data_IF_748238552408
#
_entry.id   IF_748238552408
#
_cell.length_a   1.000
_cell.length_b   1.000
_cell.length_c   1.000
_cell.angle_alpha   90.00
_cell.angle_beta   90.00
_cell.angle_gamma   90.00
#
_symmetry.space_group_name_H-M   'P 1'
#
loop_
_entity.id
_entity.type
_entity.pdbx_description
1 polymer ?
#
# COMPACT_ATOMS: atom_id res chain seq x y z
N UNK A 1 -96.64 12.96 -61.44
CA UNK A 1 -95.63 11.88 -60.40
C UNK A 1 -94.24 12.49 -60.41
N UNK A 2 -94.50 13.13 -59.47
CA UNK A 2 -93.17 13.54 -58.91
C UNK A 2 -92.57 12.85 -58.07
N UNK A 3 -91.34 12.11 -57.97
CA UNK A 3 -90.75 10.99 -57.12
C UNK A 3 -89.91 12.06 -56.55
N UNK A 4 -89.86 12.59 -54.90
CA UNK A 4 -88.36 13.34 -54.35
C UNK A 4 -87.74 12.37 -54.07
N UNK A 5 -86.56 12.54 -54.13
CA UNK A 5 -85.50 11.27 -53.66
C UNK A 5 -84.86 12.00 -52.42
N UNK A 6 -84.59 11.48 -51.25
CA UNK A 6 -84.32 12.08 -49.90
C UNK A 6 -83.06 11.48 -49.59
N UNK A 7 -81.71 11.48 -50.20
CA UNK A 7 -80.39 11.38 -49.83
C UNK A 7 -80.53 11.06 -48.45
N UNK A 8 -80.19 10.49 -47.29
CA UNK A 8 -79.74 10.70 -45.80
C UNK A 8 -78.27 10.71 -45.77
N UNK A 9 -77.74 11.83 -45.49
CA UNK A 9 -76.22 12.16 -45.39
C UNK A 9 -76.00 11.58 -43.97
N UNK A 10 -75.29 9.90 -44.40
CA UNK A 10 -74.27 9.62 -43.01
C UNK A 10 -73.12 10.69 -43.06
N UNK A 11 -73.13 11.21 -41.63
CA UNK A 11 -72.33 12.48 -41.02
C UNK A 11 -71.43 11.47 -40.68
N UNK A 12 -70.39 10.82 -40.82
CA UNK A 12 -68.87 10.09 -40.30
C UNK A 12 -68.55 11.18 -39.33
N UNK A 13 -68.72 11.51 -37.94
CA UNK A 13 -67.87 11.78 -37.02
C UNK A 13 -66.73 11.30 -36.65
N UNK A 14 -66.16 10.50 -37.21
CA UNK A 14 -64.52 9.70 -37.17
C UNK A 14 -63.27 10.73 -36.68
N UNK A 15 -63.96 10.77 -35.36
CA UNK A 15 -62.56 11.84 -34.97
C UNK A 15 -61.85 11.33 -34.40
N UNK A 16 -60.61 12.04 -34.85
CA UNK A 16 -59.12 11.50 -34.84
C UNK A 16 -58.57 11.04 -33.31
N UNK A 17 -58.19 9.96 -33.06
CA UNK A 17 -57.70 9.59 -31.80
C UNK A 17 -56.20 9.07 -32.35
N UNK A 18 -55.78 9.90 -33.21
CA UNK A 18 -54.46 9.36 -33.59
C UNK A 18 -53.33 10.13 -33.80
N UNK A 19 -52.75 11.25 -32.39
CA UNK A 19 -51.93 12.04 -32.65
C UNK A 19 -50.94 12.08 -31.55
N UNK A 20 -51.44 11.54 -30.28
CA UNK A 20 -50.29 11.46 -28.85
C UNK A 20 -49.93 10.33 -28.80
N UNK A 21 -49.46 9.42 -29.89
CA UNK A 21 -49.07 8.09 -29.69
C UNK A 21 -47.45 8.00 -30.35
N UNK A 22 -47.33 8.70 -30.83
CA UNK A 22 -46.04 8.62 -31.48
C UNK A 22 -45.00 9.39 -31.00
N UNK A 23 -45.15 10.58 -30.16
CA UNK A 23 -44.13 11.03 -29.48
C UNK A 23 -44.01 11.00 -28.30
N UNK A 24 -45.22 9.89 -27.72
CA UNK A 24 -44.79 9.00 -26.56
C UNK A 24 -43.74 7.88 -26.49
N UNK A 25 -44.33 7.25 -27.87
CA UNK A 25 -43.04 5.88 -27.94
C UNK A 25 -41.77 6.39 -28.38
N UNK A 26 -41.45 8.04 -29.20
CA UNK A 26 -40.49 8.50 -29.32
C UNK A 26 -39.28 7.87 -28.35
N UNK A 27 -39.79 8.64 -26.78
CA UNK A 27 -39.80 9.24 -25.66
C UNK A 27 -39.06 7.97 -24.68
N UNK A 28 -40.24 6.86 -24.91
CA UNK A 28 -39.75 6.13 -24.04
C UNK A 28 -38.71 5.50 -24.56
N UNK A 29 -38.22 5.25 -26.01
CA UNK A 29 -37.05 4.75 -27.00
C UNK A 29 -36.03 5.42 -26.36
N UNK A 30 -35.89 6.72 -26.52
CA UNK A 30 -34.81 7.48 -26.05
C UNK A 30 -34.17 7.38 -24.58
N UNK A 31 -35.16 7.07 -23.50
CA UNK A 31 -35.74 6.75 -22.36
C UNK A 31 -34.52 4.84 -22.11
N UNK A 32 -35.22 4.12 -23.53
CA UNK A 32 -34.96 2.92 -22.76
C UNK A 32 -33.05 3.17 -23.39
N UNK A 33 -32.86 3.83 -24.71
CA UNK A 33 -31.64 3.96 -25.12
C UNK A 33 -30.42 4.07 -24.07
N UNK A 34 -31.04 5.19 -22.99
CA UNK A 34 -30.40 6.10 -22.20
C UNK A 34 -29.74 5.30 -21.14
N UNK A 35 -30.70 4.57 -20.55
CA UNK A 35 -30.52 3.46 -19.48
C UNK A 35 -29.77 1.73 -20.04
N UNK A 36 -29.69 1.61 -20.98
CA UNK A 36 -29.06 0.80 -21.70
C UNK A 36 -27.54 1.09 -21.74
N UNK A 37 -27.08 2.56 -22.15
CA UNK A 37 -26.09 3.36 -22.21
C UNK A 37 -25.24 3.40 -20.51
N UNK A 38 -26.31 3.80 -19.71
CA UNK A 38 -25.73 3.96 -18.39
C UNK A 38 -25.46 2.83 -17.72
N UNK A 39 -26.16 1.47 -17.69
CA UNK A 39 -26.29 -0.10 -17.97
C UNK A 39 -24.36 -0.62 -18.59
N UNK A 40 -24.16 0.07 -19.46
CA UNK A 40 -23.39 -0.43 -20.74
C UNK A 40 -21.76 0.14 -19.88
N UNK A 41 -22.18 1.54 -19.68
CA UNK A 41 -20.74 2.59 -19.06
C UNK A 41 -20.47 1.97 -17.81
N UNK A 42 -21.10 1.58 -16.69
CA UNK A 42 -20.96 0.63 -15.31
C UNK A 42 -20.08 -1.02 -15.61
N UNK A 43 -21.07 -1.25 -16.59
CA UNK A 43 -20.25 -2.87 -16.97
C UNK A 43 -18.79 -2.67 -17.00
N UNK A 44 -18.80 -2.08 -17.77
CA UNK A 44 -17.66 -1.21 -18.99
C UNK A 44 -16.86 -1.03 -17.79
N UNK A 45 -17.00 0.08 -17.02
CA UNK A 45 -15.91 0.15 -15.61
C UNK A 45 -15.86 -0.72 -15.12
N UNK A 46 -17.22 -1.18 -14.33
CA UNK A 46 -16.51 -2.52 -13.24
C UNK A 46 -15.55 -3.61 -14.10
N UNK A 47 -15.62 -4.03 -15.56
CA UNK A 47 -14.72 -5.06 -16.24
C UNK A 47 -13.38 -4.31 -15.92
N UNK A 48 -13.11 -2.99 -16.25
CA UNK A 48 -12.06 -2.34 -16.54
C UNK A 48 -11.20 -2.43 -15.17
N UNK A 49 -11.74 -2.08 -13.92
CA UNK A 49 -11.78 -2.52 -12.80
C UNK A 49 -10.95 -4.30 -11.98
N UNK A 50 -12.01 -5.05 -12.80
CA UNK A 50 -11.60 -6.25 -12.50
C UNK A 50 -10.76 -6.72 -12.92
N UNK A 51 -9.96 -6.23 -14.09
CA UNK A 51 -8.99 -6.82 -15.05
C UNK A 51 -7.69 -5.79 -14.65
N UNK A 52 -7.68 -4.71 -13.82
CA UNK A 52 -6.09 -4.18 -13.65
C UNK A 52 -6.20 -4.70 -12.02
N UNK A 53 -7.12 -5.12 -11.42
CA UNK A 53 -7.17 -6.07 -9.98
C UNK A 53 -6.15 -7.25 -10.21
N UNK A 54 -6.60 -8.02 -11.21
CA UNK A 54 -6.56 -9.38 -11.32
C UNK A 54 -4.64 -9.14 -11.92
N UNK A 55 -4.42 -8.02 -13.15
CA UNK A 55 -3.05 -7.62 -13.30
C UNK A 55 -2.07 -7.36 -12.13
N UNK A 56 -2.74 -6.45 -11.30
CA UNK A 56 -1.67 -6.34 -10.34
C UNK A 56 -1.45 -7.48 -9.24
N UNK A 57 -2.26 -8.59 -9.06
CA UNK A 57 -2.13 -9.64 -8.57
C UNK A 57 -1.32 -10.45 -8.79
N UNK A 58 -1.54 -10.97 -10.30
CA UNK A 58 -0.60 -11.73 -10.93
C UNK A 58 0.57 -11.15 -10.36
N UNK A 59 0.93 -10.14 -10.84
CA UNK A 59 2.43 -8.95 -11.21
C UNK A 59 2.98 -9.46 -9.45
N UNK A 60 2.09 -8.85 -8.08
CA UNK A 60 2.88 -9.00 -6.71
C UNK A 60 3.22 -10.38 -7.04
N UNK A 61 2.28 -11.62 -7.12
CA UNK A 61 1.98 -13.18 -6.90
C UNK A 61 3.70 -13.62 -7.29
N UNK A 62 3.99 -13.30 -8.50
CA UNK A 62 5.36 -13.29 -9.71
C UNK A 62 6.39 -12.74 -8.69
N UNK A 63 6.58 -11.51 -8.44
CA UNK A 63 7.68 -10.75 -7.51
C UNK A 63 8.42 -11.49 -6.13
N UNK A 64 6.98 -11.76 -5.55
CA UNK A 64 6.85 -12.26 -4.57
C UNK A 64 7.70 -14.04 -4.91
N UNK A 65 7.58 -14.80 -5.70
CA UNK A 65 8.29 -16.26 -6.12
C UNK A 65 9.38 -16.18 -6.66
N UNK A 66 9.79 -14.85 -7.07
CA UNK A 66 11.12 -14.39 -7.51
C UNK A 66 12.27 -14.05 -6.69
N UNK A 67 11.41 -13.62 -5.68
CA UNK A 67 12.51 -12.62 -4.16
C UNK A 67 12.46 -13.96 -2.98
N UNK A 68 11.37 -14.89 -2.79
CA UNK A 68 11.66 -15.53 -1.82
C UNK A 68 12.17 -16.87 -2.21
N UNK A 69 12.38 -16.89 -3.42
CA UNK A 69 12.89 -17.98 -4.35
C UNK A 69 11.93 -19.44 -3.78
N UNK A 70 10.97 -19.15 -3.32
CA UNK A 70 9.89 -20.30 -2.75
C UNK A 70 9.13 -20.15 -4.28
N UNK A 71 8.89 -22.01 -4.18
CA UNK A 71 7.62 -21.85 -5.55
C UNK A 71 6.44 -21.62 -5.42
N UNK A 72 5.95 -21.14 -4.00
CA UNK A 72 4.84 -20.73 -3.65
C UNK A 72 4.51 -19.54 -2.89
N UNK A 73 3.52 -18.71 -2.86
CA UNK A 73 3.37 -17.32 -1.88
C UNK A 73 3.08 -17.99 -1.11
N UNK A 74 3.92 -17.46 0.23
CA UNK A 74 3.17 -17.55 1.94
C UNK A 74 1.37 -16.99 1.77
N UNK A 75 1.53 -18.10 2.94
CA UNK A 75 0.13 -18.37 3.14
C UNK A 75 -0.96 -16.92 3.48
N UNK A 76 -0.65 -16.21 4.28
CA UNK A 76 -0.79 -15.24 4.77
C UNK A 76 -0.57 -14.16 3.58
N UNK A 77 -0.16 -14.07 2.22
CA UNK A 77 -0.06 -12.72 1.81
C UNK A 77 -1.14 -13.51 0.21
N UNK A 78 -1.09 -14.88 0.17
CA UNK A 78 -2.25 -15.02 -0.75
C UNK A 78 -3.70 -14.57 0.00
N UNK A 79 -3.88 -14.82 1.12
CA UNK A 79 -4.84 -14.33 1.84
C UNK A 79 -5.23 -12.96 1.55
N UNK A 80 -4.37 -11.59 1.92
CA UNK A 80 -4.18 -10.69 1.53
C UNK A 80 -5.07 -10.28 -0.41
N UNK A 81 -4.19 -11.33 -1.06
CA UNK A 81 -4.59 -11.30 -2.21
C UNK A 81 -5.55 -11.85 -2.93
N UNK A 82 -6.04 -12.54 -2.23
CA UNK A 82 -7.51 -12.71 -2.35
C UNK A 82 -8.43 -11.65 -1.70
N UNK A 83 -8.15 -11.09 -1.05
CA UNK A 83 -8.69 -9.78 -0.28
C UNK A 83 -9.42 -9.16 -1.44
N UNK A 84 -8.17 -8.62 -2.02
CA UNK A 84 -8.05 -7.69 -3.09
C UNK A 84 -9.00 -7.96 -4.21
N UNK A 85 -8.90 -9.32 -4.86
CA UNK A 85 -9.82 -10.10 -6.00
C UNK A 85 -11.19 -9.32 -5.21
N UNK A 86 -11.74 -9.78 -4.31
CA UNK A 86 -12.97 -10.00 -4.03
C UNK A 86 -13.54 -8.13 -3.87
N UNK A 87 -14.20 -8.01 -5.20
CA UNK A 87 -15.09 -6.62 -5.53
C UNK A 87 -15.95 -6.06 -4.36
N UNK A 88 -16.48 -7.39 -4.02
CA UNK A 88 -17.78 -7.42 -3.36
C UNK A 88 -17.11 -7.11 -1.80
N UNK A 89 -16.25 -6.60 -1.39
CA UNK A 89 -15.23 -6.66 -0.33
C UNK A 89 -15.82 -5.09 0.18
N UNK A 90 -15.61 -3.98 0.93
CA UNK A 90 -15.22 -2.48 1.17
C UNK A 90 -14.12 -1.86 0.77
N UNK A 91 -14.17 -0.97 -0.04
CA UNK A 91 -13.04 -0.27 -0.61
C UNK A 91 -11.97 -0.70 0.51
N UNK A 92 -12.19 -0.27 2.07
CA UNK A 92 -11.41 -0.06 2.88
C UNK A 92 -10.74 -1.79 3.34
N UNK A 93 -11.72 -2.52 3.38
CA UNK A 93 -10.67 -3.92 3.59
C UNK A 93 -9.93 -3.92 2.19
N UNK A 94 -9.95 -4.00 1.35
CA UNK A 94 -9.06 -4.14 0.01
C UNK A 94 -8.49 -3.53 -0.26
N UNK A 95 -8.45 -2.13 0.78
CA UNK A 95 -7.19 -0.75 0.80
C UNK A 95 -6.30 -1.40 1.98
N UNK A 96 -6.70 -1.82 3.10
CA UNK A 96 -6.07 -2.61 4.12
C UNK A 96 -4.77 -3.82 3.64
N UNK A 97 -5.69 -4.40 2.86
CA UNK A 97 -4.88 -5.74 1.76
C UNK A 97 -3.91 -5.28 1.61
N UNK A 98 -4.12 -3.85 0.77
CA UNK A 98 -2.80 -3.47 0.11
C UNK A 98 -1.60 -2.59 0.59
N UNK A 99 -1.95 -2.20 1.89
CA UNK A 99 -1.39 -1.80 2.77
C UNK A 99 -0.60 -2.85 3.69
N UNK A 100 -1.30 -3.78 3.67
CA UNK A 100 -0.38 -5.41 4.36
C UNK A 100 1.17 -5.77 3.78
N UNK A 101 0.03 -5.81 2.30
CA UNK A 101 1.20 -5.99 1.07
C UNK A 101 2.28 -4.91 1.07
N UNK A 102 1.96 -3.29 1.30
CA UNK A 102 3.48 -2.80 1.31
C UNK A 102 4.65 -2.85 2.23
N UNK A 103 3.41 -3.04 3.37
CA UNK A 103 4.25 -3.47 4.85
C UNK A 103 5.45 -4.79 4.80
N UNK A 104 5.06 -5.62 3.80
CA UNK A 104 5.68 -6.94 3.60
C UNK A 104 7.06 -6.24 2.78
N UNK A 105 6.77 -5.65 1.48
CA UNK A 105 7.85 -4.83 1.04
C UNK A 105 8.44 -4.28 2.10
N UNK A 106 8.02 -3.97 2.45
CA UNK A 106 8.85 -3.01 3.39
C UNK A 106 9.94 -3.17 4.28
N UNK A 107 9.24 -4.53 4.74
CA UNK A 107 10.36 -5.43 5.52
C UNK A 107 11.52 -6.18 4.59
N UNK A 108 11.05 -6.97 3.25
CA UNK A 108 12.17 -7.16 2.57
C UNK A 108 12.79 -6.10 1.66
N UNK A 109 12.72 -5.18 2.01
CA UNK A 109 13.24 -4.01 1.16
C UNK A 109 14.55 -3.28 2.49
N UNK A 110 13.88 -3.58 3.83
CA UNK A 110 14.81 -3.09 4.94
C UNK A 110 15.70 -4.59 4.85
N UNK A 111 15.76 -5.78 4.91
CA UNK A 111 16.41 -7.21 4.70
C UNK A 111 17.47 -7.17 3.76
N UNK A 112 16.75 -7.03 2.19
CA UNK A 112 17.61 -6.90 1.25
C UNK A 112 18.38 -5.36 0.43
N UNK A 113 17.63 -4.59 1.16
CA UNK A 113 17.78 -3.24 0.55
C UNK A 113 18.59 -3.42 -1.17
N UNK A 114 17.24 -4.20 -1.81
CA UNK A 114 17.13 -4.03 -3.40
C UNK A 114 15.96 -3.01 -3.28
N UNK A 115 16.86 -1.79 -4.24
CA UNK A 115 15.95 -0.72 -4.78
C UNK A 115 14.57 -1.00 -5.27
N UNK A 116 14.56 -2.58 -5.88
CA UNK A 116 13.60 -2.61 -7.02
C UNK A 116 11.87 -2.86 -6.10
N UNK A 117 12.48 -2.99 -4.85
CA UNK A 117 11.84 -3.69 -4.15
C UNK A 117 10.55 -2.30 -3.46
N UNK A 118 11.09 -1.38 -3.28
CA UNK A 118 10.82 0.26 -2.79
C UNK A 118 9.75 0.51 -4.21
N UNK A 119 10.79 0.53 -5.40
CA UNK A 119 9.55 0.68 -6.23
C UNK A 119 8.26 0.09 -6.62
N UNK A 120 8.24 -1.29 -6.07
CA UNK A 120 6.83 -2.11 -6.22
C UNK A 120 6.20 -1.54 -5.27
N UNK A 121 6.29 -1.22 -3.49
CA UNK A 121 5.13 -0.39 -3.03
C UNK A 121 4.79 0.78 -3.47
N UNK A 122 5.86 1.64 -4.32
CA UNK A 122 5.31 3.09 -4.53
C UNK A 122 5.08 2.96 -5.92
N UNK A 123 5.42 2.50 -6.79
CA UNK A 123 5.26 2.98 -7.87
C UNK A 123 4.03 1.82 -8.72
N UNK A 124 3.75 0.36 -8.09
CA UNK A 124 2.42 -0.58 -8.58
C UNK A 124 1.51 0.12 -7.47
N UNK A 125 1.73 -0.92 -6.13
CA UNK A 125 0.86 -1.13 -5.04
C UNK A 125 0.14 0.86 -4.79
N UNK A 126 1.01 1.46 -4.30
CA UNK A 126 0.58 3.18 -3.96
C UNK A 126 0.05 3.71 -5.05
N UNK A 127 0.03 3.37 -6.16
CA UNK A 127 -0.16 3.94 -7.91
C UNK A 127 -1.59 3.58 -7.64
N UNK A 128 -1.72 1.79 -7.56
CA UNK A 128 -3.12 1.30 -7.89
C UNK A 128 -3.90 1.91 -6.42
N UNK A 129 -3.82 2.18 -5.72
CA UNK A 129 -4.39 2.79 -4.30
C UNK A 129 -4.63 3.87 -4.31
N UNK A 130 -4.02 4.90 -5.34
CA UNK A 130 -4.08 6.54 -5.41
C UNK A 130 -5.29 6.10 -6.58
N UNK A 131 -4.99 5.68 -7.43
CA UNK A 131 -5.86 5.45 -8.60
C UNK A 131 -7.70 5.30 -8.18
N UNK A 132 -7.79 3.92 -7.28
CA UNK A 132 -8.86 3.45 -7.06
C UNK A 132 -9.31 3.54 -5.70
N UNK A 133 -8.81 4.01 -4.90
CA UNK A 133 -9.35 4.09 -3.34
C UNK A 133 -8.70 5.61 -3.09
N UNK A 134 -8.63 7.02 -3.65
CA UNK A 134 -7.99 8.07 -3.32
C UNK A 134 -8.36 8.52 -2.35
N UNK A 135 -9.25 8.22 -1.28
CA UNK A 135 -9.80 8.80 -0.36
C UNK A 135 -9.07 7.77 1.22
N UNK A 136 -8.36 6.78 0.51
CA UNK A 136 -7.68 5.95 1.69
C UNK A 136 -5.89 5.89 1.05
N UNK A 137 -5.26 6.75 0.55
CA UNK A 137 -4.44 6.78 -0.05
C UNK A 137 -3.69 7.10 1.24
N UNK A 138 -2.84 6.87 2.00
CA UNK A 138 -1.65 7.37 2.70
C UNK A 138 -0.32 7.33 2.08
N UNK A 139 0.49 8.47 1.75
CA UNK A 139 1.70 8.30 1.25
C UNK A 139 2.59 7.41 2.09
N UNK A 140 2.54 7.63 3.09
CA UNK A 140 3.66 6.96 4.54
C UNK A 140 3.61 5.90 3.88
N UNK A 141 2.57 5.20 3.95
CA UNK A 141 2.55 3.44 3.71
C UNK A 141 2.95 2.91 2.61
N UNK A 142 3.03 3.89 1.25
CA UNK A 142 3.69 3.46 0.24
C UNK A 142 4.95 3.79 -0.16
N UNK A 143 5.30 5.23 0.61
CA UNK A 143 6.76 5.38 0.29
C UNK A 143 7.67 5.64 1.51
N UNK A 144 8.14 3.94 1.53
CA UNK A 144 8.94 4.13 2.67
C UNK A 144 10.70 4.49 2.60
N UNK A 145 11.06 5.07 3.87
CA UNK A 145 12.13 5.67 4.06
C UNK A 145 13.35 5.00 3.16
N UNK A 146 14.20 5.89 2.84
CA UNK A 146 15.41 4.93 2.32
C UNK A 146 16.58 4.21 3.72
N UNK A 147 16.62 3.32 3.21
CA UNK A 147 17.63 2.79 4.20
C UNK A 147 18.57 1.89 3.64
N UNK A 148 18.90 2.26 2.63
CA UNK A 148 20.36 1.58 1.64
C UNK A 148 21.20 3.12 1.49
N UNK A 149 22.50 2.58 1.03
CA UNK A 149 23.63 3.48 0.52
C UNK A 149 23.53 4.20 -0.81
N UNK A 150 22.17 3.39 -1.58
CA UNK A 150 22.38 4.17 -2.88
C UNK A 150 21.24 5.33 -2.78
N UNK A 151 20.37 5.38 -1.85
CA UNK A 151 19.24 6.85 -1.41
C UNK A 151 19.41 7.43 -0.08
N UNK A 152 20.59 6.87 0.88
CA UNK A 152 20.45 7.28 1.84
C UNK A 152 21.59 7.66 2.67
N UNK A 153 22.12 8.22 3.54
CA UNK A 153 23.41 9.00 3.74
C UNK A 153 24.44 8.21 3.86
N UNK A 154 25.84 8.33 3.73
CA UNK A 154 26.85 7.81 3.93
C UNK A 154 27.19 7.30 5.53
N UNK A 155 26.99 6.74 6.24
CA UNK A 155 27.51 6.41 7.35
C UNK A 155 28.72 6.87 8.16
N UNK A 156 28.31 7.77 9.49
CA UNK A 156 29.52 8.38 9.82
C UNK A 156 30.51 7.35 10.76
N UNK A 157 31.94 8.02 11.02
CA UNK A 157 32.54 7.17 11.52
C UNK A 157 32.40 6.15 12.74
N UNK A 158 31.92 7.11 13.66
CA UNK A 158 31.14 6.28 14.74
C UNK A 158 30.21 5.05 14.93
N UNK A 159 29.17 4.84 13.64
CA UNK A 159 28.15 4.40 13.15
C UNK A 159 29.41 3.21 12.74
N UNK A 160 29.85 3.34 12.26
CA UNK A 160 30.92 2.37 11.64
C UNK A 160 31.64 1.62 12.48
N UNK A 161 32.18 2.23 13.47
CA UNK A 161 33.02 1.74 14.38
C UNK A 161 31.91 0.53 15.24
N UNK A 162 31.13 1.17 15.52
CA UNK A 162 29.76 0.09 16.25
C UNK A 162 29.67 -1.16 15.67
N UNK A 163 29.19 -0.81 14.12
CA UNK A 163 28.95 -1.71 12.83
C UNK A 163 29.94 -2.83 13.51
N UNK A 164 31.23 -2.43 13.18
CA UNK A 164 32.64 -3.25 13.42
C UNK A 164 32.53 -4.00 14.74
N UNK A 165 32.31 -3.06 16.00
CA UNK A 165 32.45 -3.89 17.15
C UNK A 165 30.87 -4.85 16.99
N UNK A 166 30.39 -4.51 16.89
CA UNK A 166 28.88 -5.71 17.05
C UNK A 166 29.46 -6.93 16.06
N UNK A 167 30.03 -6.72 14.95
CA UNK A 167 30.46 -7.59 14.05
C UNK A 167 31.39 -8.72 14.11
N UNK A 168 32.54 -7.83 15.15
CA UNK A 168 33.87 -9.16 15.30
C UNK A 168 33.53 -9.16 17.23
N UNK A 169 32.40 -8.93 17.64
CA UNK A 169 32.10 -8.92 18.96
C UNK A 169 31.91 -10.74 19.58
N UNK A 170 31.74 -11.39 20.62
CA UNK A 170 31.42 -12.14 21.37
C UNK A 170 29.37 -12.57 20.91
N UNK A 171 29.17 -11.45 20.59
CA UNK A 171 27.46 -11.15 21.04
C UNK A 171 27.00 -12.50 20.40
N UNK A 172 25.46 -13.33 20.81
CA UNK A 172 24.80 -14.14 20.18
C UNK A 172 24.53 -13.66 19.08
N UNK A 173 24.97 -14.06 18.13
CA UNK A 173 24.52 -14.09 16.03
C UNK A 173 23.33 -13.58 16.25
N UNK A 174 22.50 -13.68 16.48
CA UNK A 174 21.00 -13.18 16.59
C UNK A 174 21.06 -11.92 16.45
N UNK A 175 21.65 -11.66 18.01
CA UNK A 175 21.97 -10.15 18.24
C UNK A 175 22.86 -9.32 17.54
N UNK A 176 23.87 -10.14 17.14
CA UNK A 176 24.81 -8.90 15.93
C UNK A 176 24.12 -8.73 14.47
N UNK A 177 23.44 -10.16 14.08
CA UNK A 177 22.55 -9.91 12.94
C UNK A 177 21.29 -8.80 13.27
N UNK A 178 20.87 -9.02 14.32
CA UNK A 178 19.41 -7.60 14.20
C UNK A 178 19.84 -6.22 14.35
N UNK A 179 20.99 -6.53 15.08
CA UNK A 179 21.80 -5.25 15.13
C UNK A 179 22.47 -4.61 14.70
N UNK A 180 23.05 -5.39 13.32
CA UNK A 180 24.06 -4.45 12.75
C UNK A 180 22.86 -4.21 11.83
N UNK A 181 21.68 -4.47 10.91
CA UNK A 181 20.99 -4.68 10.29
C UNK A 181 19.95 -3.50 10.54
N UNK A 182 19.49 -3.32 11.96
CA UNK A 182 18.67 -2.12 12.57
C UNK A 182 19.36 -1.10 12.54
N UNK A 183 20.66 -1.24 12.90
CA UNK A 183 21.79 0.28 13.09
C UNK A 183 22.04 0.51 11.62
N UNK A 184 22.09 -0.23 10.70
CA UNK A 184 22.72 -0.37 9.68
C UNK A 184 21.41 0.95 8.74
N UNK A 185 19.72 0.01 8.76
CA UNK A 185 18.64 0.86 7.80
C UNK A 185 18.82 1.81 8.35
N UNK A 186 18.59 2.06 9.76
CA UNK A 186 18.38 3.63 10.86
C UNK A 186 19.16 4.83 10.15
N UNK A 187 20.72 4.11 10.31
CA UNK A 187 21.84 5.63 9.91
C UNK A 187 21.56 5.29 8.64
N UNK A 188 21.34 4.88 7.57
CA UNK A 188 20.89 5.05 6.07
C UNK A 188 20.15 6.32 5.85
N UNK A 189 18.85 6.08 7.14
CA UNK A 189 17.45 6.97 6.97
C UNK A 189 18.33 8.53 6.58
N UNK A 190 17.44 10.25 5.78
CA UNK A 190 18.04 10.92 5.58
C UNK A 190 17.97 11.79 7.12
N UNK A 191 18.28 13.18 7.57
CA UNK A 191 18.19 13.67 8.45
C UNK A 191 16.43 14.49 8.70
N UNK A 192 15.73 14.59 7.51
CA UNK A 192 14.42 14.51 7.23
C UNK A 192 13.66 13.70 8.08
N UNK A 193 13.62 12.20 8.06
CA UNK A 193 13.40 11.47 8.84
C UNK A 193 13.96 11.08 10.16
N UNK A 194 14.42 12.19 11.05
CA UNK A 194 15.23 12.13 12.10
C UNK A 194 14.27 11.47 13.43
N UNK A 195 13.37 11.50 13.55
CA UNK A 195 12.23 10.91 14.58
C UNK A 195 12.41 9.56 14.37
N UNK A 196 12.31 8.51 13.06
CA UNK A 196 12.14 7.08 13.06
C UNK A 196 14.28 6.74 12.73
N UNK A 197 14.51 7.69 12.19
CA UNK A 197 16.71 7.37 12.90
C UNK A 197 17.07 7.28 14.06
N UNK A 198 16.59 8.16 14.93
CA UNK A 198 16.28 7.86 16.74
C UNK A 198 15.72 7.06 17.21
N UNK A 199 14.59 7.09 16.52
CA UNK A 199 13.92 5.61 17.28
C UNK A 199 14.68 4.09 16.84
N UNK A 200 15.16 4.18 15.95
CA UNK A 200 15.71 2.89 15.30
C UNK A 200 16.93 2.71 15.88
N UNK A 201 18.15 3.51 15.95
CA UNK A 201 19.05 3.87 17.04
C UNK A 201 18.56 3.39 18.80
N UNK A 202 17.96 3.71 19.07
CA UNK A 202 17.59 3.62 20.34
C UNK A 202 16.67 2.11 20.62
N UNK A 203 16.54 1.62 19.26
CA UNK A 203 16.34 0.14 19.79
C UNK A 203 17.59 -0.79 19.39
N UNK A 204 18.45 -0.49 18.70
CA UNK A 204 19.70 -0.89 18.50
C UNK A 204 20.80 -0.90 20.51
N UNK A 205 20.86 0.37 20.74
CA UNK A 205 20.79 0.61 22.13
C UNK A 205 20.26 -0.32 23.09
N UNK A 206 18.99 -0.35 23.18
CA UNK A 206 18.56 -1.18 24.01
C UNK A 206 18.66 -2.69 23.89
N UNK A 207 18.56 -3.26 22.70
CA UNK A 207 19.09 -4.61 22.22
C UNK A 207 20.59 -5.11 23.03
N UNK A 208 21.73 -3.92 22.53
CA UNK A 208 23.00 -4.02 22.76
C UNK A 208 22.99 -4.57 24.72
N UNK A 209 22.29 -3.37 25.09
CA UNK A 209 22.31 -3.21 26.43
C UNK A 209 21.78 -4.55 27.49
N UNK A 210 20.96 -4.79 27.11
CA UNK A 210 20.44 -5.97 27.31
C UNK A 210 21.20 -7.33 26.96
N UNK A 211 21.84 -7.35 26.23
CA UNK A 211 22.73 -8.77 25.99
C UNK A 211 23.61 -8.65 27.08
N UNK A 212 23.71 -8.13 27.86
CA UNK A 212 24.99 -7.89 29.19
C UNK A 212 26.44 -8.49 28.76
N UNK A 213 26.77 -8.20 27.35
CA UNK A 213 28.10 -8.14 26.97
C UNK A 213 28.71 -6.99 26.82
N UNK A 214 29.93 -6.97 27.21
CA UNK A 214 30.88 -5.69 27.07
C UNK A 214 30.76 -4.66 26.20
N UNK A 215 31.17 -5.76 24.93
CA UNK A 215 31.31 -4.76 23.52
C UNK A 215 29.83 -4.50 23.52
N UNK A 216 28.75 -5.01 23.84
CA UNK A 216 27.36 -4.03 23.90
C UNK A 216 26.92 -3.31 24.20
N UNK A 217 28.00 -3.17 25.45
CA UNK A 217 27.37 -1.84 26.51
C UNK A 217 27.99 -0.50 26.01
N UNK A 218 29.83 -1.04 25.70
CA UNK A 218 30.59 0.06 24.89
C UNK A 218 29.52 0.48 23.70
N UNK A 219 29.71 -0.48 22.63
CA UNK A 219 28.65 0.03 21.43
C UNK A 219 27.53 0.94 21.84
N UNK A 220 26.91 0.27 22.85
CA UNK A 220 25.32 1.30 23.14
C UNK A 220 25.91 2.80 23.74
N UNK A 221 26.61 3.33 24.10
CA UNK A 221 27.38 3.93 24.60
C UNK A 221 28.12 5.30 23.81
N UNK A 222 28.83 4.13 22.70
CA UNK A 222 28.77 5.45 21.89
C UNK A 222 27.85 5.79 20.64
N UNK A 223 26.72 4.91 20.75
CA UNK A 223 25.36 5.27 19.94
C UNK A 223 24.83 6.41 21.01
N UNK A 224 24.68 5.98 22.00
CA UNK A 224 24.10 6.90 23.10
C UNK A 224 24.64 8.40 22.75
N UNK A 225 25.81 9.08 22.42
CA UNK A 225 26.53 9.82 22.60
C UNK A 225 26.37 10.68 21.69
N UNK A 226 26.26 9.53 20.07
CA UNK A 226 26.24 9.78 18.97
C UNK A 226 24.87 10.36 18.91
N UNK A 227 23.79 10.13 19.50
CA UNK A 227 22.26 10.79 19.48
C UNK A 227 22.39 12.09 20.42
N UNK A 228 23.09 12.02 21.35
CA UNK A 228 22.83 13.19 22.34
C UNK A 228 23.82 14.49 21.35
N UNK A 229 25.00 14.15 20.66
CA UNK A 229 25.50 15.26 20.26
C UNK A 229 24.89 15.63 18.81
N UNK A 230 24.67 14.97 17.52
CA UNK A 230 23.91 15.27 16.53
C UNK A 230 22.24 15.66 16.76
N UNK A 231 21.66 15.08 17.83
CA UNK A 231 20.13 15.04 17.57
C UNK A 231 19.80 15.81 19.09
N UNK A 232 20.40 16.18 19.61
CA UNK A 232 20.24 16.61 21.22
C UNK A 232 19.27 15.61 21.91
N UNK A 233 19.23 14.59 21.96
CA UNK A 233 18.61 13.45 22.72
C UNK A 233 19.15 13.16 23.65
N UNK A 234 18.50 13.23 24.91
CA UNK A 234 18.97 13.32 26.03
C UNK A 234 18.50 11.57 26.45
N UNK A 235 19.82 10.77 26.99
CA UNK A 235 18.91 9.27 27.02
C UNK A 235 17.96 9.15 28.35
N UNK A 236 16.70 8.69 27.84
CA UNK A 236 15.92 8.01 28.74
C UNK A 236 17.05 7.01 29.81
N UNK A 237 17.07 7.38 30.94
CA UNK A 237 18.11 6.69 31.68
C UNK A 237 17.24 4.98 31.49
N UNK A 238 18.41 3.71 31.98
CA UNK A 238 18.24 2.63 32.24
C UNK A 238 16.95 2.60 32.95
N UNK A 239 16.59 1.57 32.44
CA UNK A 239 15.49 0.51 33.26
C UNK A 239 16.24 0.05 34.35
N UNK A 240 16.34 0.43 35.48
CA UNK A 240 17.20 -0.43 36.47
C UNK A 240 16.35 -1.63 36.44
N UNK A 241 17.19 -2.50 36.45
CA UNK A 241 16.23 -3.91 36.83
C UNK A 241 16.11 -4.24 38.40
N UNK A 242 14.65 -4.64 38.50
CA UNK A 242 14.30 -4.48 39.58
C UNK A 242 14.99 -5.93 40.04
N UNK A 243 16.24 -6.09 41.15
CA UNK A 243 16.76 -6.68 41.39
C UNK A 243 17.16 -7.86 40.98
N UNK A 244 18.01 -9.30 41.90
CA UNK A 244 18.38 -10.39 41.33
C UNK A 244 17.87 -11.23 41.00
#
# INVERSE_FOLDING_TARGET
>A
MNYVSCYAGWVDTNTSKHTYKRPLAIILSLFIVMILALSAFFIYKKYKAEQSTNALVEYIRKEIKIRSSTKDVPEQIEKQLSIIKKTSLPAQQRSTALSNLAFYFSNEYSTTNDPQIRLISQNVIGKYVKENFPNLYNPTIFNFVCADPKCGKPLSPEIKQVLDQITKSDLPENIKITASENLRNASYMLDTNSSDKIFGIRLVISQLQRSGNPVGSNSANILTKYLKYNYNVESQQTIQNPNP
#
